data_IF_387713463120
#
_entry.id   IF_387713463120
#
_cell.length_a   1.000
_cell.length_b   1.000
_cell.length_c   1.000
_cell.angle_alpha   90.00
_cell.angle_beta   90.00
_cell.angle_gamma   90.00
#
_symmetry.space_group_name_H-M   'P 1'
#
loop_
_entity.id
_entity.type
_entity.pdbx_description
1 polymer ?
#
# COMPACT_ATOMS: atom_id res chain seq x y z
N UNK A 1 10.42 -1.00 -14.04
CA UNK A 1 9.86 -1.71 -13.80
C UNK A 1 8.67 -1.59 -14.72
N UNK A 2 7.92 -2.79 -14.76
CA UNK A 2 6.95 -2.26 -16.40
C UNK A 2 5.90 -2.39 -15.53
N UNK A 3 4.47 -1.35 -15.94
CA UNK A 3 3.18 -1.40 -15.24
C UNK A 3 2.82 -2.81 -15.09
N UNK A 4 1.43 -2.95 -14.07
CA UNK A 4 0.86 -4.34 -14.46
C UNK A 4 -0.27 -4.49 -15.33
N UNK A 5 -0.39 -5.43 -15.48
CA UNK A 5 -1.53 -5.62 -16.47
C UNK A 5 -3.40 -5.69 -16.15
N UNK A 6 -3.03 -5.46 -14.86
CA UNK A 6 -4.37 -5.07 -14.33
C UNK A 6 -4.50 -5.12 -12.47
N UNK A 7 -5.02 -4.10 -12.22
CA UNK A 7 -5.46 -3.73 -11.26
C UNK A 7 -7.23 -3.80 -10.45
N UNK A 8 -7.41 -4.57 -9.71
CA UNK A 8 -8.50 -4.61 -9.19
C UNK A 8 -8.94 -4.40 -8.02
N UNK A 9 -10.06 -3.25 -7.14
CA UNK A 9 -10.09 -3.12 -5.63
C UNK A 9 -11.37 -4.28 -5.66
N UNK A 10 -11.18 -4.70 -4.49
CA UNK A 10 -12.03 -5.62 -4.13
C UNK A 10 -13.16 -4.61 -2.84
N UNK A 11 -13.99 -4.57 -2.93
CA UNK A 11 -14.28 -3.48 -1.82
C UNK A 11 -15.19 -4.13 -0.75
N UNK A 12 -15.25 -4.97 -0.97
CA UNK A 12 -16.04 -5.93 0.64
C UNK A 12 -14.78 -6.12 0.96
N UNK A 13 -13.74 -6.90 0.39
CA UNK A 13 -12.54 -7.47 1.34
C UNK A 13 -11.69 -6.74 1.97
N UNK A 14 -11.65 -4.98 1.36
CA UNK A 14 -10.98 -4.71 1.40
C UNK A 14 -8.79 -4.69 1.10
N UNK A 15 -9.54 -5.61 -0.26
CA UNK A 15 -8.14 -6.01 -1.17
C UNK A 15 -7.70 -5.38 -2.21
N UNK A 16 -6.34 -5.40 -2.77
CA UNK A 16 -6.16 -4.47 -3.95
C UNK A 16 -5.34 -5.57 -4.78
N UNK A 17 -5.94 -6.03 -5.97
CA UNK A 17 -5.60 -7.08 -6.37
C UNK A 17 -4.41 -6.61 -7.89
N UNK A 18 -3.02 -6.91 -7.52
CA UNK A 18 -2.32 -6.43 -8.72
C UNK A 18 -1.72 -7.22 -9.31
N UNK A 19 -1.92 -7.19 -10.54
CA UNK A 19 -1.35 -8.78 -11.56
C UNK A 19 -0.29 -8.19 -12.87
N UNK A 20 0.66 -8.54 -12.55
CA UNK A 20 1.52 -8.80 -13.72
C UNK A 20 2.03 -9.95 -14.22
N UNK A 21 2.54 -10.20 -15.61
CA UNK A 21 2.37 -11.20 -16.21
C UNK A 21 2.85 -12.67 -15.20
N UNK A 22 3.87 -12.78 -14.83
CA UNK A 22 4.06 -13.56 -13.59
C UNK A 22 3.56 -13.84 -12.59
N UNK A 23 3.24 -12.93 -12.21
CA UNK A 23 3.00 -12.96 -10.43
C UNK A 23 1.54 -12.13 -10.25
N UNK A 24 0.86 -12.42 -9.43
CA UNK A 24 -0.51 -11.99 -8.69
C UNK A 24 -0.58 -11.12 -6.99
N UNK A 25 -0.32 -10.07 -7.08
CA UNK A 25 -0.72 -9.84 -5.59
C UNK A 25 -1.86 -9.28 -5.20
N UNK A 26 -2.14 -9.94 -3.72
CA UNK A 26 -3.67 -9.40 -3.06
C UNK A 26 -3.01 -8.46 -1.91
N UNK A 27 -2.87 -7.23 -1.90
CA UNK A 27 -2.80 -6.41 -1.19
C UNK A 27 -3.90 -5.85 0.18
N UNK A 28 -3.95 -6.11 1.05
CA UNK A 28 -4.79 -5.32 2.16
C UNK A 28 -4.72 -3.58 2.33
N UNK A 29 -6.23 -3.32 2.00
CA UNK A 29 -5.78 -1.70 2.17
C UNK A 29 -5.01 -1.55 3.28
N UNK A 30 -5.20 -1.89 5.03
CA UNK A 30 -4.69 -1.56 6.15
C UNK A 30 -2.99 -1.70 5.95
N UNK A 31 -2.81 -2.46 4.94
CA UNK A 31 -1.43 -2.81 4.78
C UNK A 31 -0.48 -1.61 4.02
N UNK A 32 -1.34 -1.63 2.77
CA UNK A 32 -1.11 -0.15 2.14
C UNK A 32 -1.26 1.22 2.58
N UNK A 33 -1.90 1.34 3.11
CA UNK A 33 -2.42 2.44 4.01
C UNK A 33 -1.11 2.72 5.08
N UNK A 34 -0.84 1.71 6.08
CA UNK A 34 0.61 1.86 6.72
C UNK A 34 1.79 1.82 6.21
N UNK A 35 2.33 1.53 5.18
CA UNK A 35 3.14 1.48 4.42
C UNK A 35 3.20 1.99 3.56
N UNK A 36 2.19 3.38 3.09
CA UNK A 36 2.14 4.17 1.95
C UNK A 36 3.77 4.85 2.10
N UNK A 37 4.07 5.33 1.11
CA UNK A 37 5.04 6.18 0.61
C UNK A 37 5.46 7.46 1.18
N UNK A 38 4.14 7.87 1.20
CA UNK A 38 4.46 9.47 1.90
C UNK A 38 4.88 10.06 2.72
N UNK A 39 5.51 10.84 2.72
CA UNK A 39 6.38 11.93 3.91
C UNK A 39 5.83 11.69 4.92
N UNK A 40 4.22 12.13 5.15
CA UNK A 40 3.17 11.51 6.41
C UNK A 40 3.39 10.55 7.12
N UNK A 41 3.64 9.42 6.71
CA UNK A 41 3.72 8.08 7.10
C UNK A 41 5.38 7.66 7.35
N UNK A 42 6.45 7.74 5.82
CA UNK A 42 7.70 7.48 6.48
C UNK A 42 8.49 8.61 6.47
N UNK A 43 7.72 9.71 7.37
CA UNK A 43 8.89 10.43 7.65
C UNK A 43 10.01 11.21 6.35
N UNK A 44 11.45 11.43 7.34
CA UNK A 44 12.75 11.69 6.04
C UNK A 44 13.63 10.73 6.47
N UNK A 45 13.66 9.60 7.03
CA UNK A 45 14.52 8.19 7.26
C UNK A 45 13.61 7.32 7.58
N UNK A 46 14.00 6.54 6.95
CA UNK A 46 13.22 5.27 7.47
C UNK A 46 13.10 4.85 9.09
N UNK A 47 14.23 5.50 9.71
CA UNK A 47 13.90 5.99 11.23
C UNK A 47 13.02 6.58 11.92
N UNK A 48 12.56 7.25 11.01
CA UNK A 48 11.38 8.62 11.39
C UNK A 48 9.76 7.95 11.27
N UNK A 49 9.92 6.51 10.79
CA UNK A 49 8.75 5.80 9.71
C UNK A 49 7.73 6.15 11.27
N UNK A 50 6.19 6.85 10.84
CA UNK A 50 5.21 6.91 12.00
C UNK A 50 4.39 5.76 12.00
N UNK A 51 4.06 4.91 13.04
CA UNK A 51 3.32 4.15 13.35
C UNK A 51 1.49 4.63 12.94
N UNK A 52 0.86 4.15 12.10
CA UNK A 52 -0.27 4.26 11.97
C UNK A 52 -1.14 3.47 12.54
N UNK A 53 -2.12 4.13 13.24
CA UNK A 53 -3.26 3.23 14.33
C UNK A 53 -4.10 3.35 13.94
N UNK A 54 -5.34 2.58 14.12
CA UNK A 54 -6.80 2.68 13.84
C UNK A 54 -7.12 2.05 12.61
N UNK A 55 -6.06 1.40 11.66
CA UNK A 55 -6.35 1.51 10.12
C UNK A 55 -6.84 -0.17 9.72
N UNK A 56 -7.58 -0.62 10.51
CA UNK A 56 -7.71 -1.96 10.64
C UNK A 56 -8.81 -2.04 9.57
N UNK A 57 -9.84 -1.01 9.47
CA UNK A 57 -11.08 -0.77 8.58
C UNK A 57 -11.02 0.08 7.20
N UNK A 58 -9.79 0.56 7.15
CA UNK A 58 -9.51 1.23 5.84
C UNK A 58 -9.71 1.05 4.56
N UNK A 59 -10.41 1.38 3.99
CA UNK A 59 -10.75 1.52 2.42
C UNK A 59 -10.28 2.14 1.41
N UNK A 60 -9.88 1.55 0.52
CA UNK A 60 -9.60 2.73 -0.74
C UNK A 60 -10.67 3.02 -1.54
N UNK A 61 -10.83 4.71 -1.86
CA UNK A 61 -11.58 5.47 -2.71
C UNK A 61 -11.17 5.83 -3.82
N UNK A 62 -10.26 5.45 -4.06
CA UNK A 62 -9.83 6.12 -5.17
C UNK A 62 -8.45 5.88 -5.96
N UNK A 63 -8.15 5.63 -6.85
CA UNK A 63 -7.02 5.22 -7.38
C UNK A 63 -6.79 5.71 -8.68
N UNK A 64 -5.47 6.24 -8.90
CA UNK A 64 -5.37 7.58 -9.90
C UNK A 64 -3.41 6.97 -10.59
N UNK A 65 -3.46 6.76 -12.10
CA UNK A 65 -2.49 7.04 -12.41
C UNK A 65 -1.36 8.24 -12.47
N UNK A 66 0.07 7.84 -12.03
CA UNK A 66 0.70 8.96 -11.85
C UNK A 66 1.73 8.71 -13.15
N UNK A 67 1.79 9.21 -14.39
CA UNK A 67 2.95 8.94 -15.52
C UNK A 67 2.41 7.23 -16.16
N UNK A 68 3.48 6.43 -16.22
CA UNK A 68 3.51 5.05 -16.35
C UNK A 68 4.16 4.32 -15.73
N UNK A 69 4.41 4.72 -14.33
CA UNK A 69 5.40 4.35 -12.84
C UNK A 69 4.83 4.04 -11.51
N UNK A 70 3.66 4.51 -11.65
CA UNK A 70 3.22 4.63 -10.32
C UNK A 70 1.49 5.05 -10.20
N UNK A 71 0.79 4.68 -9.33
CA UNK A 71 -0.57 5.24 -8.65
C UNK A 71 -0.63 5.80 -7.74
N UNK A 72 -1.40 6.67 -7.22
CA UNK A 72 -1.92 7.71 -6.44
C UNK A 72 -2.89 6.85 -5.85
N UNK A 73 -2.79 6.57 -4.39
CA UNK A 73 -4.10 5.79 -3.88
C UNK A 73 -4.51 7.09 -2.34
N UNK A 74 -5.68 6.97 -2.88
CA UNK A 74 -6.87 7.87 -1.85
C UNK A 74 -7.79 6.76 -0.80
N UNK A 75 -7.15 6.68 0.14
CA UNK A 75 -7.89 5.84 0.69
C UNK A 75 -8.97 6.37 1.93
N UNK A 76 -10.10 6.03 2.24
CA UNK A 76 -11.20 6.64 2.77
C UNK A 76 -11.16 7.05 4.55
N UNK A 77 -9.91 7.24 4.50
CA UNK A 77 -9.82 7.78 5.68
C UNK A 77 -9.08 9.83 5.15
N UNK A 78 -9.07 9.72 4.12
CA UNK A 78 -8.81 11.22 3.35
C UNK A 78 -7.17 11.35 2.99
N UNK A 79 -6.62 10.03 3.22
CA UNK A 79 -5.12 10.63 3.21
C UNK A 79 -5.13 9.64 1.59
N UNK A 80 -4.40 10.60 0.93
CA UNK A 80 -4.34 10.97 -0.71
C UNK A 80 -2.84 11.36 -0.96
N UNK A 81 -1.80 10.89 -0.27
CA UNK A 81 -0.44 11.91 -0.51
C UNK A 81 0.23 11.07 -0.95
N UNK A 82 -0.19 9.20 -1.28
CA UNK A 82 0.82 8.24 -1.19
C UNK A 82 1.23 8.11 -2.82
N UNK A 83 1.91 8.01 -3.31
CA UNK A 83 2.27 7.51 -4.91
C UNK A 83 2.99 6.08 -4.42
N UNK A 84 2.34 5.14 -5.24
CA UNK A 84 3.21 3.95 -5.06
C UNK A 84 3.35 3.83 -6.37
N UNK A 85 4.75 3.39 -6.53
CA UNK A 85 5.74 3.15 -7.44
C UNK A 85 5.42 1.69 -7.41
N UNK A 86 5.57 0.80 -8.91
CA UNK A 86 5.87 -0.18 -9.46
C UNK A 86 6.33 -1.04 -8.61
N UNK A 87 7.79 -0.59 -8.31
CA UNK A 87 8.31 -1.70 -7.89
C UNK A 87 8.84 -1.61 -6.58
N UNK A 88 7.68 -0.60 -5.72
CA UNK A 88 7.54 -0.47 -4.43
C UNK A 88 6.03 -1.33 -4.01
N UNK A 89 5.23 -1.48 -5.02
CA UNK A 89 4.50 -1.97 -4.88
C UNK A 89 4.55 -4.26 -5.28
N UNK A 90 6.05 -4.29 -6.06
CA UNK A 90 6.14 -5.65 -5.90
C UNK A 90 6.74 -5.79 -4.68
N UNK A 91 7.54 -4.50 -4.42
CA UNK A 91 8.40 -5.23 -2.68
C UNK A 91 7.32 -5.67 -1.88
N UNK A 92 6.26 -4.27 -1.40
CA UNK A 92 5.46 -5.16 -0.64
C UNK A 92 4.86 -6.66 -0.82
N UNK A 93 4.06 -6.73 -1.93
CA UNK A 93 3.67 -7.90 -2.27
C UNK A 93 5.11 -9.15 -2.49
N UNK A 94 6.13 -9.32 -2.68
CA UNK A 94 6.65 -9.95 -2.47
C UNK A 94 7.18 -10.32 -0.87
N UNK A 95 7.20 -9.38 -0.14
CA UNK A 95 7.55 -9.49 1.72
C UNK A 95 6.50 -9.09 2.13
N UNK A 96 5.63 -9.37 2.16
CA UNK A 96 3.92 -9.39 2.52
C UNK A 96 3.96 -9.77 3.76
N UNK A 97 4.33 -11.06 3.69
CA UNK A 97 4.18 -11.71 5.09
C UNK A 97 5.05 -10.80 6.41
N UNK A 98 6.27 -10.56 5.73
CA UNK A 98 7.52 -9.28 6.96
C UNK A 98 6.82 -7.78 7.08
N UNK A 99 6.56 -7.84 6.03
CA UNK A 99 5.81 -6.11 6.45
C UNK A 99 4.71 -6.29 7.02
N UNK A 100 3.74 -7.28 6.99
CA UNK A 100 2.99 -7.85 7.84
C UNK A 100 3.16 -7.72 9.66
N UNK A 101 3.73 -9.12 9.62
CA UNK A 101 4.06 -9.04 11.14
C UNK A 101 5.04 -8.26 11.52
N UNK A 102 5.87 -7.12 10.85
CA UNK A 102 6.62 -6.10 11.19
C UNK A 102 5.55 -5.15 11.52
N UNK A 103 4.33 -4.72 11.05
CA UNK A 103 3.58 -3.96 11.86
C UNK A 103 2.76 -4.36 12.89
N UNK A 104 2.23 -5.77 13.32
CA UNK A 104 1.51 -6.20 14.06
C UNK A 104 2.28 -6.32 15.49
N UNK A 105 3.76 -6.42 15.11
CA UNK A 105 4.77 -5.96 16.20
C UNK A 105 5.06 -4.78 16.86
N UNK A 106 4.67 -3.73 15.88
CA UNK A 106 5.02 -2.43 16.52
C UNK A 106 3.40 -2.06 16.93
N UNK A 107 1.78 -2.51 16.70
CA UNK A 107 1.10 -2.52 17.15
C UNK A 107 1.08 -2.72 18.92
N UNK A 108 1.91 -3.91 18.78
CA UNK A 108 1.99 -4.57 20.60
C UNK A 108 2.27 -3.73 21.28
N UNK A 109 3.50 -2.74 20.83
CA UNK A 109 4.20 -2.02 21.98
C UNK A 109 3.86 -0.95 22.20
#
# INVERSE_FOLDING_TARGET
MQAPINITYHKIAHVLEIRWEDVTFNLPAELLRVYSPSAEVRGHSSEERKLQTGKKNVGIKQIEAVGNYAIRITFDDGHDTGIFAWSYLNEIGSNQDTFWQDYLTDLKQ
#
